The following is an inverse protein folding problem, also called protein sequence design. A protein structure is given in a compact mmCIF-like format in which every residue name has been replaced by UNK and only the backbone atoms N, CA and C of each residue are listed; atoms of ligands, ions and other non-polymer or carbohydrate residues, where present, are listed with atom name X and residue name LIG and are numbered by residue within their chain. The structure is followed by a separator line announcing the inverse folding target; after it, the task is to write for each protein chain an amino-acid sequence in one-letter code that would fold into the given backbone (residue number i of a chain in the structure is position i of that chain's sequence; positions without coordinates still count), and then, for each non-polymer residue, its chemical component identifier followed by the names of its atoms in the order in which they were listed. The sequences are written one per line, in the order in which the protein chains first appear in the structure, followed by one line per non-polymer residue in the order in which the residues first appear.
data_IF_555859499968
#
_entry.id   IF_555859499968
#
_cell.length_a   1.000
_cell.length_b   1.000
_cell.length_c   1.000
_cell.angle_alpha   90.00
_cell.angle_beta   90.00
_cell.angle_gamma   90.00
#
_symmetry.space_group_name_H-M   'P 1'
#
loop_
_entity.id
_entity.type
_entity.pdbx_description
1 polymer ?
#
# COMPACT_ATOMS: atom_id res chain seq x y z
N UNK A 1 -14.56 -9.20 8.75
CA UNK A 1 -13.69 -8.56 9.46
C UNK A 1 -11.85 -8.45 8.24
N UNK A 2 -11.83 -7.84 7.89
CA UNK A 2 -10.69 -7.50 6.81
C UNK A 2 -9.33 -7.32 7.67
N UNK A 3 -8.35 -8.55 7.87
CA UNK A 3 -6.96 -8.36 8.53
C UNK A 3 -5.78 -8.05 7.71
N UNK A 4 -5.01 -7.44 7.72
CA UNK A 4 -3.53 -7.35 7.44
C UNK A 4 -2.65 -7.84 8.07
N UNK A 5 -1.76 -8.71 7.52
CA UNK A 5 -1.12 -9.23 8.17
C UNK A 5 0.37 -8.07 7.42
N UNK A 6 1.51 -8.18 7.85
CA UNK A 6 3.17 -8.00 7.14
C UNK A 6 4.13 -9.36 8.06
N UNK A 7 4.11 -9.80 7.16
CA UNK A 7 5.10 -10.78 7.50
C UNK A 7 6.62 -10.73 6.83
N UNK A 8 7.78 -11.02 7.11
CA UNK A 8 8.85 -10.93 7.38
C UNK A 8 9.39 -12.50 7.25
N UNK A 9 9.60 -13.03 6.15
CA UNK A 9 9.99 -14.95 5.76
C UNK A 9 11.55 -14.55 5.00
N UNK A 10 11.85 -15.63 5.82
CA UNK A 10 13.49 -16.01 4.61
C UNK A 10 12.76 -16.08 3.31
N UNK A 11 13.93 -15.70 2.25
CA UNK A 11 13.52 -15.78 0.82
C UNK A 11 14.29 -17.54 0.12
N UNK A 12 13.21 -18.60 0.86
CA UNK A 12 13.85 -19.31 0.69
C UNK A 12 12.72 -20.46 -0.61
N UNK A 13 12.95 -21.42 -1.39
CA UNK A 13 11.42 -21.65 -1.61
C UNK A 13 11.02 -22.61 -0.86
N UNK A 14 9.54 -22.36 -0.87
CA UNK A 14 8.43 -23.44 -0.25
C UNK A 14 8.06 -22.44 1.15
N UNK A 15 8.47 -21.14 0.82
CA UNK A 15 8.10 -20.63 2.11
C UNK A 15 6.21 -19.79 1.95
N UNK A 16 6.12 -19.46 0.55
CA UNK A 16 4.77 -19.76 0.32
C UNK A 16 4.09 -20.56 0.13
N UNK A 17 4.44 -21.29 -0.12
CA UNK A 17 3.31 -22.74 0.41
C UNK A 17 2.63 -22.48 1.83
N UNK A 18 3.94 -23.08 2.23
CA UNK A 18 3.84 -23.09 4.51
C UNK A 18 2.51 -21.93 4.79
N UNK A 19 2.65 -20.61 4.11
CA UNK A 19 1.99 -20.08 5.05
C UNK A 19 0.80 -20.21 3.98
N UNK A 20 0.27 -20.26 2.82
CA UNK A 20 -0.96 -20.92 2.30
C UNK A 20 -1.45 -22.36 2.72
N UNK A 21 -0.56 -23.19 3.48
CA UNK A 21 -0.90 -24.56 3.73
C UNK A 21 -1.48 -24.26 5.33
N UNK A 22 -1.39 -22.99 5.98
CA UNK A 22 -1.60 -22.62 6.99
C UNK A 22 -3.24 -21.85 7.21
N UNK A 23 -3.23 -20.69 6.40
CA UNK A 23 -4.45 -20.44 6.27
C UNK A 23 -5.20 -22.03 5.98
N UNK A 24 -4.60 -22.36 5.02
CA UNK A 24 -6.11 -23.21 4.30
C UNK A 24 -6.73 -24.64 5.88
N UNK A 25 -5.12 -24.62 6.67
CA UNK A 25 -5.36 -25.02 8.08
C UNK A 25 -6.30 -24.86 9.25
N UNK A 26 -6.81 -23.02 9.11
CA UNK A 26 -7.13 -22.62 9.89
C UNK A 26 -8.68 -22.16 9.34
N UNK A 27 -8.58 -22.94 7.94
CA UNK A 27 -9.80 -22.38 7.49
C UNK A 27 -10.55 -20.64 6.96
N UNK A 28 -9.13 -20.58 6.93
CA UNK A 28 -9.03 -18.77 6.33
C UNK A 28 -9.08 -18.56 4.69
N UNK A 29 -9.56 -17.78 4.60
CA UNK A 29 -9.39 -17.45 2.96
C UNK A 29 -8.48 -16.31 2.65
N UNK A 30 -7.21 -16.31 1.83
CA UNK A 30 -6.53 -15.45 1.15
C UNK A 30 -7.23 -14.56 0.42
N UNK A 31 -7.74 -13.01 0.47
CA UNK A 31 -8.32 -12.01 -0.52
C UNK A 31 -6.95 -11.72 -1.13
N UNK A 32 -6.12 -11.77 -0.74
CA UNK A 32 -4.81 -10.73 -1.92
C UNK A 32 -3.34 -11.13 -0.63
N UNK A 33 -2.52 -11.58 -1.44
CA UNK A 33 -1.06 -11.88 -0.73
C UNK A 33 -0.48 -11.42 -2.41
N UNK A 34 0.91 -10.26 -1.54
CA UNK A 34 1.77 -9.38 -2.40
C UNK A 34 3.06 -10.02 -1.58
N UNK A 35 4.35 -10.20 -2.01
CA UNK A 35 5.39 -10.60 -1.92
C UNK A 35 6.31 -10.34 -2.56
N UNK A 36 7.35 -9.46 -2.02
CA UNK A 36 8.13 -8.82 -2.91
C UNK A 36 9.70 -9.02 -2.13
N UNK A 37 11.10 -8.31 -2.88
CA UNK A 37 12.01 -8.35 -1.53
C UNK A 37 11.88 -7.34 -0.22
N UNK A 38 12.56 -7.29 0.18
CA UNK A 38 12.53 -6.59 1.58
C UNK A 38 13.86 -5.67 1.54
N UNK A 39 14.15 -5.08 2.34
CA UNK A 39 15.94 -4.28 2.48
C UNK A 39 16.60 -4.82 2.78
N UNK A 40 16.60 -6.45 3.12
CA UNK A 40 17.48 -7.64 3.25
C UNK A 40 17.29 -8.62 2.14
N UNK A 41 18.86 -8.57 1.43
CA UNK A 41 18.56 -9.60 0.25
C UNK A 41 18.08 -11.30 0.61
N UNK A 42 17.77 -11.48 1.90
CA UNK A 42 17.73 -12.79 2.21
C UNK A 42 16.63 -12.83 2.68
N UNK A 43 15.58 -11.90 3.01
CA UNK A 43 14.33 -12.10 3.40
C UNK A 43 13.00 -11.13 2.93
N UNK A 44 12.24 -11.85 2.82
CA UNK A 44 10.87 -11.54 1.41
C UNK A 44 9.80 -10.85 2.64
N UNK A 45 9.44 -9.63 1.85
CA UNK A 45 8.32 -9.15 2.74
C UNK A 45 6.81 -9.55 2.09
N UNK A 46 5.93 -9.96 3.29
CA UNK A 46 4.80 -10.54 2.15
C UNK A 46 3.89 -10.06 3.34
N UNK A 47 2.62 -9.47 2.51
CA UNK A 47 1.48 -8.75 2.73
C UNK A 47 0.59 -9.63 2.78
N UNK A 48 -0.60 -10.06 3.50
CA UNK A 48 -1.51 -11.26 3.53
C UNK A 48 -2.63 -10.02 4.18
N UNK A 49 -3.64 -10.13 3.62
CA UNK A 49 -5.25 -9.76 3.34
C UNK A 49 -6.03 -11.09 3.62
N UNK A 50 -6.69 -10.82 4.54
CA UNK A 50 -7.89 -12.24 5.00
C UNK A 50 -8.96 -11.59 5.38
N UNK A 51 -9.76 -12.77 5.41
CA UNK A 51 -11.57 -12.44 6.21
C UNK A 51 -11.67 -13.30 6.93
N UNK A 52 -11.16 -12.81 8.71
CA UNK A 52 -11.71 -13.27 9.44
C UNK A 52 -12.54 -12.99 10.45
N UNK A 53 -13.08 -13.67 11.68
CA UNK A 53 -13.56 -12.64 13.22
C UNK A 53 -12.72 -11.82 13.75
N UNK A 54 -13.13 -11.00 14.13
CA UNK A 54 -12.23 -10.09 14.64
C UNK A 54 -11.15 -10.72 15.80
N UNK A 55 -11.74 -12.02 16.55
CA UNK A 55 -10.62 -12.50 17.72
C UNK A 55 -9.70 -13.24 17.40
N UNK A 56 -9.90 -13.51 15.64
CA UNK A 56 -9.23 -14.76 14.73
C UNK A 56 -7.75 -13.93 14.44
N UNK A 57 -7.58 -12.37 14.68
CA UNK A 57 -6.03 -11.67 14.58
C UNK A 57 -4.85 -12.50 15.24
N UNK A 58 -4.77 -12.72 16.80
CA UNK A 58 -3.86 -13.16 16.91
C UNK A 58 -3.35 -14.73 17.15
N UNK A 59 -4.66 -15.39 17.13
CA UNK A 59 -4.32 -16.66 16.79
C UNK A 59 -3.76 -17.05 15.48
N UNK A 60 -4.12 -16.28 14.48
CA UNK A 60 -3.55 -16.20 12.92
C UNK A 60 -1.93 -15.55 12.99
N UNK A 61 -1.38 -14.77 13.78
CA UNK A 61 -0.17 -14.12 13.99
C UNK A 61 0.71 -14.76 14.71
N UNK A 62 -0.17 -15.92 16.06
CA UNK A 62 0.85 -16.95 16.45
C UNK A 62 0.66 -17.78 15.48
N UNK A 63 -0.01 -18.45 14.93
CA UNK A 63 0.22 -19.41 14.09
C UNK A 63 1.35 -19.05 12.79
N UNK A 64 1.40 -17.93 12.28
CA UNK A 64 2.21 -17.49 11.58
C UNK A 64 3.83 -17.68 12.36
N UNK A 65 4.22 -17.39 13.08
CA UNK A 65 5.17 -17.06 13.82
C UNK A 65 5.79 -18.85 14.55
N UNK A 66 5.22 -19.99 14.24
CA UNK A 66 5.21 -21.36 14.18
C UNK A 66 6.04 -21.61 12.97
N UNK A 67 5.82 -20.92 11.90
CA UNK A 67 6.21 -21.59 10.80
C UNK A 67 7.91 -20.86 10.70
N UNK A 68 8.88 -21.72 10.99
CA UNK A 68 10.03 -22.07 10.84
C UNK A 68 11.06 -20.75 10.17
N UNK A 69 10.43 -20.39 8.92
CA UNK A 69 10.95 -19.29 8.08
C UNK A 69 10.12 -18.10 8.02
N UNK A 70 9.36 -17.69 9.13
CA UNK A 70 9.03 -16.60 9.58
C UNK A 70 9.84 -15.85 10.33
N UNK A 71 10.19 -14.95 10.01
CA UNK A 71 11.60 -13.99 10.78
C UNK A 71 10.34 -12.76 12.21
N UNK A 72 9.21 -12.40 11.19
CA UNK A 72 8.28 -11.55 11.89
C UNK A 72 6.86 -11.33 11.02
N UNK A 73 6.42 -11.14 12.42
CA UNK A 73 4.52 -10.59 12.05
C UNK A 73 4.41 -9.51 12.67
N UNK A 74 3.34 -8.87 11.62
CA UNK A 74 3.11 -7.36 11.96
C UNK A 74 1.53 -7.35 11.91
N UNK A 75 0.52 -7.25 13.16
CA UNK A 75 -1.16 -6.69 12.70
C UNK A 75 -1.02 -5.01 12.11
N UNK A 76 -0.93 -5.02 10.74
CA UNK A 76 -0.89 -3.39 10.36
C UNK A 76 -2.33 -2.91 10.77
N UNK A 77 -3.41 -4.01 10.52
CA UNK A 77 -4.71 -3.14 11.11
C UNK A 77 -5.29 -2.08 12.01
N UNK A 78 -4.18 -2.58 13.17
CA UNK A 78 -4.15 -1.86 13.94
C UNK A 78 -3.55 -0.63 14.48
N UNK A 79 -2.86 -0.27 13.47
CA UNK A 79 -2.39 1.21 13.36
C UNK A 79 -2.27 2.24 12.06
N UNK A 80 -1.97 3.25 12.53
CA UNK A 80 -1.71 3.71 11.38
C UNK A 80 -0.55 3.80 10.85
N UNK A 81 -1.64 3.70 8.95
CA UNK A 81 -0.52 3.11 7.84
C UNK A 81 -0.94 3.93 6.36
N UNK A 82 -0.49 3.35 5.53
CA UNK A 82 -0.77 3.92 4.35
C UNK A 82 -0.75 2.50 3.41
N UNK A 83 -2.20 2.52 2.84
CA UNK A 83 -2.07 1.61 1.93
C UNK A 83 -2.12 1.79 0.91
N UNK A 84 -1.44 1.15 -0.49
CA UNK A 84 -1.76 1.33 -1.90
C UNK A 84 -1.82 0.27 -2.32
N UNK A 85 -2.15 0.19 -3.47
CA UNK A 85 -2.30 -0.85 -4.92
C UNK A 85 -2.40 -0.11 -6.11
N UNK A 86 -2.12 -0.62 -7.21
CA UNK A 86 -1.69 -0.31 -8.53
C UNK A 86 -3.16 -1.74 -9.45
N UNK A 87 -3.26 -0.99 -10.03
CA UNK A 87 -4.26 -1.61 -10.95
C UNK A 87 -4.08 -0.92 -12.85
N UNK A 88 -4.21 -2.27 -13.67
CA UNK A 88 -4.37 -2.02 -14.83
C UNK A 88 -5.72 -2.46 -15.08
N UNK A 89 -6.71 -1.62 -15.49
CA UNK A 89 -7.71 -1.89 -16.29
C UNK A 89 -8.24 -1.58 -17.43
N UNK A 90 -8.31 -2.38 -18.39
CA UNK A 90 -8.64 -2.39 -19.66
C UNK A 90 -10.01 -2.72 -19.96
N UNK A 91 -10.10 -1.07 -20.89
CA UNK A 91 -12.35 -0.60 -21.03
C UNK A 91 -12.07 -0.37 -22.88
N UNK A 92 -13.28 -1.49 -23.06
CA UNK A 92 -13.57 -1.02 -24.53
C UNK A 92 -14.41 0.63 -24.39
N UNK A 93 -13.72 0.87 -25.93
CA UNK A 93 -13.92 2.43 -26.31
C UNK A 93 -14.73 2.53 -27.10
N UNK A 94 -15.77 3.19 -27.73
CA UNK A 94 -15.85 3.67 -28.59
C UNK A 94 -15.10 5.55 -29.29
N UNK A 95 -15.34 6.00 -30.44
CA UNK A 95 -15.19 7.39 -30.10
C UNK A 95 -16.23 8.43 -29.67
N UNK A 96 -17.57 8.00 -29.12
CA UNK A 96 -18.63 8.45 -28.42
C UNK A 96 -18.02 8.61 -26.88
N UNK A 97 -17.50 7.57 -26.65
CA UNK A 97 -17.38 7.11 -25.19
C UNK A 97 -15.78 7.55 -24.78
N UNK A 98 -14.75 7.57 -25.54
CA UNK A 98 -13.28 7.73 -25.48
C UNK A 98 -13.53 8.60 -24.41
N UNK A 99 -14.25 10.48 -24.88
CA UNK A 99 -13.52 11.35 -24.25
C UNK A 99 -14.12 11.45 -23.01
N UNK A 100 -15.52 11.16 -22.30
CA UNK A 100 -16.06 10.32 -21.02
C UNK A 100 -14.84 9.55 -20.63
N UNK A 101 -14.71 8.63 -20.96
CA UNK A 101 -13.22 7.99 -20.01
C UNK A 101 -12.36 8.67 -19.73
N UNK A 102 -11.37 9.54 -20.95
CA UNK A 102 -10.48 10.22 -20.31
C UNK A 102 -10.73 11.53 -19.11
N UNK A 103 -12.27 12.16 -19.38
CA UNK A 103 -12.73 13.07 -17.85
C UNK A 103 -12.47 11.95 -16.60
N UNK A 104 -12.77 10.81 -16.23
CA UNK A 104 -13.12 9.65 -15.16
C UNK A 104 -11.66 9.70 -15.19
N UNK A 105 -9.97 9.68 -16.16
CA UNK A 105 -9.34 9.23 -15.49
C UNK A 105 -8.30 10.42 -15.17
N UNK A 106 -8.79 11.31 -15.23
CA UNK A 106 -8.52 12.69 -14.48
C UNK A 106 -8.90 12.77 -13.00
N UNK A 107 -10.71 13.01 -13.31
CA UNK A 107 -11.01 12.67 -12.11
C UNK A 107 -10.19 12.31 -10.86
N UNK A 108 -9.96 10.65 -11.23
CA UNK A 108 -9.58 9.61 -10.61
C UNK A 108 -7.97 9.90 -10.01
N UNK A 109 -7.17 10.51 -11.30
CA UNK A 109 -5.54 10.78 -10.95
C UNK A 109 -5.03 9.51 -11.79
N UNK A 110 -5.44 8.88 -12.38
CA UNK A 110 -5.15 8.03 -13.49
C UNK A 110 -4.39 8.39 -14.61
N UNK A 111 -3.83 7.25 -15.12
CA UNK A 111 -3.38 7.57 -16.22
C UNK A 111 -3.63 6.68 -17.55
N UNK A 112 -4.11 7.34 -18.93
CA UNK A 112 -3.75 6.30 -19.82
C UNK A 112 -2.74 5.73 -20.43
N UNK A 113 -2.25 4.18 -20.16
CA UNK A 113 -0.89 3.77 -21.00
C UNK A 113 -0.87 2.98 -21.90
N UNK A 114 -2.25 2.68 -21.98
CA UNK A 114 -2.25 2.11 -23.81
C UNK A 114 -3.22 2.83 -24.54
N UNK A 115 -3.37 3.03 -26.16
CA UNK A 115 -5.31 3.21 -26.70
C UNK A 115 -4.81 2.57 -27.89
N UNK A 116 -5.92 1.79 -28.12
CA UNK A 116 -5.81 1.44 -28.83
C UNK A 116 -7.74 1.61 -29.88
N UNK A 117 -7.52 1.54 -31.08
CA UNK A 117 -9.19 1.82 -31.81
C UNK A 117 -10.22 1.40 -31.43
N UNK A 118 -10.51 0.34 -30.39
CA UNK A 118 -11.65 -0.44 -29.59
C UNK A 118 -11.28 -0.50 -27.95
N UNK A 119 -10.22 0.29 -27.39
CA UNK A 119 -10.24 -0.09 -25.92
C UNK A 119 -9.01 0.78 -25.91
N UNK A 120 -9.03 0.97 -24.29
CA UNK A 120 -7.94 1.74 -23.83
C UNK A 120 -7.24 0.75 -22.23
N UNK A 121 -6.33 1.34 -21.70
CA UNK A 121 -5.90 0.71 -20.79
C UNK A 121 -5.55 1.94 -19.95
N UNK A 122 -6.34 1.44 -18.56
CA UNK A 122 -6.29 2.84 -17.56
C UNK A 122 -5.06 1.96 -16.37
N UNK A 123 -4.31 3.10 -16.27
CA UNK A 123 -3.14 2.48 -14.62
C UNK A 123 -3.72 3.18 -13.36
N UNK A 124 -3.76 3.13 -12.32
CA UNK A 124 -4.55 3.72 -11.11
C UNK A 124 -3.84 2.96 -9.94
N UNK A 125 -2.99 4.47 -8.85
CA UNK A 125 -2.62 3.91 -7.96
C UNK A 125 -3.27 4.34 -6.73
N UNK A 126 -3.54 4.07 -5.81
CA UNK A 126 -4.28 4.58 -4.66
C UNK A 126 -4.46 3.94 -3.67
N UNK A 127 -5.61 4.10 -2.58
CA UNK A 127 -6.29 3.19 -1.96
C UNK A 127 -7.36 1.73 -3.03
N UNK A 128 -7.94 0.97 -2.40
CA UNK A 128 -8.42 0.41 -2.33
C UNK A 128 -9.73 0.84 -3.24
N UNK A 129 -10.61 1.91 -2.10
CA UNK A 129 -11.68 2.73 -2.75
C UNK A 129 -11.70 3.44 -3.41
N UNK A 130 -10.49 3.94 -3.76
CA UNK A 130 -10.08 4.63 -4.86
C UNK A 130 -10.12 3.99 -6.52
N UNK A 131 -9.62 2.81 -6.34
CA UNK A 131 -9.91 1.73 -7.23
C UNK A 131 -11.32 1.47 -7.70
N UNK A 132 -11.78 0.78 -6.57
CA UNK A 132 -13.20 0.16 -6.87
C UNK A 132 -14.37 1.69 -6.82
N UNK A 133 -14.51 2.83 -6.81
CA UNK A 133 -14.91 3.87 -7.00
C UNK A 133 -14.34 3.53 -8.44
N UNK A 134 -13.23 3.97 -9.14
CA UNK A 134 -13.53 4.01 -10.62
C UNK A 134 -13.95 2.92 -11.37
N UNK A 135 -14.08 1.30 -10.83
CA UNK A 135 -14.43 0.46 -11.64
C UNK A 135 -16.19 0.56 -11.24
N UNK A 136 -16.68 1.20 -10.16
CA UNK A 136 -17.93 1.29 -10.20
C UNK A 136 -18.96 2.22 -11.26
N UNK A 137 -17.99 3.59 -11.66
CA UNK A 137 -18.27 4.58 -12.35
C UNK A 137 -18.33 3.67 -13.90
N UNK A 138 -17.31 3.61 -13.78
CA UNK A 138 -16.88 2.36 -15.60
C UNK A 138 -18.28 1.42 -15.82
N UNK A 139 -18.41 0.73 -14.97
CA UNK A 139 -19.60 -0.17 -14.98
C UNK A 139 -21.07 0.75 -15.03
N UNK A 140 -21.21 1.85 -13.95
CA UNK A 140 -22.64 2.38 -14.29
C UNK A 140 -22.61 2.93 -15.21
N UNK A 141 -22.05 3.75 -16.53
CA UNK A 141 -21.78 4.15 -17.75
C UNK A 141 -21.61 3.34 -18.63
N UNK A 142 -22.25 2.47 -18.81
CA UNK A 142 -22.26 1.35 -20.24
C UNK A 142 -20.52 1.11 -20.63
N UNK A 143 -19.54 1.32 -19.68
CA UNK A 143 -18.41 1.38 -20.18
C UNK A 143 -17.77 -0.31 -19.54
N UNK A 144 -17.64 -1.22 -20.52
CA UNK A 144 -17.53 -2.41 -20.37
C UNK A 144 -15.69 -2.53 -20.03
N UNK A 145 -15.45 -2.74 -18.72
CA UNK A 145 -14.17 -3.09 -18.11
C UNK A 145 -14.38 -5.06 -18.95
N UNK A 146 -13.21 -4.53 -19.51
CA UNK A 146 -12.52 -5.80 -20.35
C UNK A 146 -11.70 -6.68 -19.32
N UNK A 147 -10.51 -6.47 -18.65
CA UNK A 147 -9.51 -6.74 -17.87
C UNK A 147 -9.54 -5.86 -17.03
N UNK A 148 -9.04 -6.68 -15.91
CA UNK A 148 -8.28 -5.83 -14.60
C UNK A 148 -7.17 -6.91 -14.05
N UNK A 149 -5.86 -6.30 -13.56
CA UNK A 149 -5.00 -6.85 -13.53
C UNK A 149 -4.28 -5.96 -12.43
N UNK A 150 -4.07 -6.67 -10.59
CA UNK A 150 -4.12 -5.88 -9.76
C UNK A 150 -2.80 -6.28 -8.87
N UNK A 151 -1.98 -5.27 -8.41
CA UNK A 151 -0.51 -6.05 -7.61
C UNK A 151 -1.13 -6.49 -6.55
N UNK A 152 -1.99 -6.09 -5.94
CA UNK A 152 -2.56 -6.79 -4.60
C UNK A 152 -2.38 -5.24 -3.42
N UNK A 153 -2.90 -5.47 -2.22
CA UNK A 153 -2.19 -4.22 -1.33
C UNK A 153 -0.44 -4.35 -0.79
N UNK A 154 -0.17 -3.01 -0.88
CA UNK A 154 1.07 -3.08 -0.02
C UNK A 154 0.63 -1.83 0.64
N UNK A 155 1.86 -2.41 2.02
CA UNK A 155 0.84 -1.33 3.52
C UNK A 155 2.44 -1.05 4.15
N UNK A 156 2.32 -0.09 4.55
CA UNK A 156 3.75 0.54 5.38
C UNK A 156 3.02 1.42 6.53
N UNK A 157 3.68 1.26 7.96
CA UNK A 157 2.99 2.31 8.97
C UNK A 157 3.66 3.47 8.78
N UNK A 158 2.63 4.66 9.34
CA UNK A 158 3.44 5.65 9.65
C UNK A 158 4.11 5.90 10.51
N UNK A 159 4.98 7.17 10.53
CA UNK A 159 6.13 7.99 11.25
C UNK A 159 7.31 7.30 11.17
N UNK A 160 8.03 7.17 12.60
CA UNK A 160 9.29 6.51 12.40
C UNK A 160 9.49 5.09 13.02
N UNK A 161 8.05 4.45 13.21
CA UNK A 161 8.26 2.76 13.47
C UNK A 161 8.11 2.07 12.33
N UNK A 162 9.83 1.80 11.89
CA UNK A 162 10.09 0.83 11.04
C UNK A 162 9.48 -0.88 10.99
N UNK A 163 9.52 -1.46 10.79
CA UNK A 163 9.29 -3.25 11.40
C UNK A 163 10.58 -3.08 12.47
N UNK A 164 10.09 -4.11 13.54
CA UNK A 164 11.10 -4.61 14.61
C UNK A 164 12.18 -5.51 13.92
N UNK A 165 11.76 -6.01 12.67
CA UNK A 165 12.91 -6.43 11.82
C UNK A 165 14.37 -5.65 12.17
N UNK A 166 14.02 -4.42 11.57
CA UNK A 166 15.03 -4.01 11.77
C UNK A 166 15.92 -3.38 12.68
N UNK A 167 14.90 -3.64 13.94
CA UNK A 167 15.47 -3.04 15.36
C UNK A 167 16.13 -4.55 15.76
N UNK A 168 15.19 -5.35 15.47
CA UNK A 168 16.14 -6.94 15.87
C UNK A 168 17.30 -7.17 15.11
N UNK A 169 17.43 -6.63 13.92
CA UNK A 169 18.31 -6.97 13.59
C UNK A 169 19.71 -6.17 13.30
N UNK A 170 19.04 -5.13 13.49
CA UNK A 170 20.40 -3.52 13.37
C UNK A 170 20.75 -3.63 14.99
N UNK A 171 20.75 -4.31 16.14
CA UNK A 171 21.50 -4.61 16.76
C UNK A 171 22.44 -5.38 17.20
N UNK A 172 22.43 -6.40 15.67
CA UNK A 172 23.38 -7.15 15.73
C UNK A 172 25.04 -6.75 14.63
N UNK A 173 24.06 -5.57 14.01
CA UNK A 173 25.26 -4.98 13.00
C UNK A 173 26.03 -3.60 13.65
N UNK A 174 25.24 -3.11 15.12
CA UNK A 174 26.22 -2.18 15.56
C UNK A 174 27.24 -3.20 16.39
N UNK A 175 27.34 -4.03 16.75
CA UNK A 175 28.35 -4.65 17.38
C UNK A 175 29.72 -4.77 15.98
N UNK A 176 29.61 -4.75 15.29
CA UNK A 176 30.37 -4.75 14.00
C UNK A 176 31.04 -3.66 13.18
N UNK A 177 30.92 -2.31 13.80
CA UNK A 177 31.52 -1.22 12.68
C UNK A 177 30.70 -0.65 12.32
N UNK A 178 30.75 0.95 13.15
CA UNK A 178 29.96 2.07 12.48
C UNK A 178 30.32 2.52 10.95
N UNK A 179 29.56 2.32 10.24
CA UNK A 179 29.76 2.93 8.82
C UNK A 179 27.97 3.96 8.98
N UNK A 180 28.61 5.43 9.00
CA UNK A 180 27.75 6.24 9.19
C UNK A 180 26.34 6.59 8.31
N UNK A 181 25.77 6.88 8.20
CA UNK A 181 24.73 7.40 7.11
C UNK A 181 24.77 8.86 7.23
N UNK A 182 25.14 9.76 6.34
CA UNK A 182 25.15 11.17 6.98
C UNK A 182 23.60 11.59 7.36
N UNK A 183 23.49 12.13 8.46
CA UNK A 183 22.21 13.06 8.75
C UNK A 183 21.80 14.03 7.29
N UNK A 184 20.92 13.71 6.82
CA UNK A 184 20.70 14.72 5.75
C UNK A 184 19.88 15.82 6.57
N UNK A 185 20.66 17.27 7.28
CA UNK A 185 20.27 18.38 7.63
C UNK A 185 18.36 18.53 7.41
N UNK A 186 18.13 19.47 8.22
CA UNK A 186 16.93 19.24 8.70
C UNK A 186 16.60 20.88 7.82
N UNK A 187 15.70 20.99 7.28
CA UNK A 187 15.50 21.93 6.59
C UNK A 187 15.40 23.48 7.07
N UNK A 188 15.34 24.32 7.59
CA UNK A 188 15.16 25.45 8.46
C UNK A 188 13.54 25.92 8.43
N UNK A 189 13.27 25.85 9.66
CA UNK A 189 11.61 26.54 9.65
C UNK A 189 11.58 28.06 9.49
N UNK A 190 10.94 28.35 8.48
CA UNK A 190 10.69 29.37 7.92
C UNK A 190 9.82 29.80 8.90
N UNK A 191 10.15 31.00 9.36
CA UNK A 191 9.51 32.01 10.38
C UNK A 191 8.58 32.88 9.33
N UNK A 192 7.18 32.49 10.11
CA UNK A 192 6.19 33.03 9.95
C UNK A 192 6.51 34.83 10.16
N UNK A 193 6.95 35.65 10.14
CA UNK A 193 6.99 37.27 10.60
C UNK A 193 5.55 37.75 10.22
N UNK A 194 4.40 37.64 11.43
CA UNK A 194 3.64 38.99 11.47
C UNK A 194 3.64 39.94 11.50
N UNK A 195 3.58 40.53 10.50
CA UNK A 195 3.40 42.04 9.70
C UNK A 195 2.42 42.39 10.72
N UNK A 196 1.96 43.18 11.79
CA UNK A 196 1.22 43.76 12.33
C UNK A 196 1.22 45.83 11.86
N UNK A 197 0.91 45.76 11.06
CA UNK A 197 0.19 47.11 10.36
C UNK A 197 -1.26 47.55 11.01
N UNK A 198 -1.59 47.95 12.27
CA UNK A 198 -2.19 48.48 12.60
C UNK A 198 -1.47 50.32 12.35
N UNK A 199 -1.76 51.00 11.69
CA UNK A 199 -2.47 52.39 12.06
C UNK A 199 -2.83 53.40 10.68
N UNK A 200 -3.87 53.80 10.49
CA UNK A 200 -4.62 54.34 10.01
C UNK A 200 -4.85 55.97 10.58
N UNK A 201 -4.76 57.10 10.29
CA UNK A 201 -4.76 58.39 10.90
C UNK A 201 -6.20 58.84 10.08
N UNK A 202 -6.68 59.09 11.07
CA UNK A 202 -8.48 60.16 11.41
C UNK A 202 -7.84 61.52 10.47
N UNK A 203 -8.54 62.04 9.02
CA UNK A 203 -8.23 63.10 9.20
C UNK A 203 -9.89 63.69 8.47
N UNK A 204 -10.20 64.35 9.07
CA UNK A 204 -11.53 65.16 9.10
C UNK A 204 -10.86 66.62 7.94
N UNK A 205 -12.29 66.74 7.04
CA UNK A 205 -13.01 67.78 6.26
C UNK A 205 -13.71 66.97 5.96
#
# INVERSE_FOLDING_TARGET
MLHTFVAYVEDKPGVLTRVASLFRRLNINISSVTVGGSERPDISRMTLVCDAPPAAGHRIMASLYKLENVVQVDDVGRFSSVSRELALIKVATTPKTRSHIFELVNVFRARVVDLAPGSLMIEITGSESKIEGLLQVLNENEDRVLEISRTGRMVMRRGHHTSRVLEALGDVESQNGAVGVPMVDALPEEEETLHNDGDLPHQQT
#
